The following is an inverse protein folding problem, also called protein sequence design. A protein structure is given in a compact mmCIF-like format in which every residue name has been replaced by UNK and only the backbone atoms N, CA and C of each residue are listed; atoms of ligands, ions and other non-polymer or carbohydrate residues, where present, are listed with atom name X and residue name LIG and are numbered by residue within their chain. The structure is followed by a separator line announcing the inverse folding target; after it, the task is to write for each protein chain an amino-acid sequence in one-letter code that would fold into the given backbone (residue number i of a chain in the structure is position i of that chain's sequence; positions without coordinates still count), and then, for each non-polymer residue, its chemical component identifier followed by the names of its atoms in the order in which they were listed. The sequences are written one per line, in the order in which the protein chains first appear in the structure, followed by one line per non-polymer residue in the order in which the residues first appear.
data_IF_190444214195
#
_entry.id   IF_190444214195
#
_cell.length_a   1.000
_cell.length_b   1.000
_cell.length_c   1.000
_cell.angle_alpha   90.00
_cell.angle_beta   90.00
_cell.angle_gamma   90.00
#
_symmetry.space_group_name_H-M   'P 1'
#
loop_
_entity.id
_entity.type
_entity.pdbx_description
1 polymer ?
#
# COMPACT_ATOMS: atom_id res chain seq x y z
N UNK A 1 4.39 8.61 31.06
CA UNK A 1 4.64 10.21 30.23
C UNK A 1 4.90 9.34 28.54
N UNK A 2 4.64 9.49 27.50
CA UNK A 2 4.77 9.22 26.03
C UNK A 2 6.57 9.40 25.78
N UNK A 3 7.33 9.37 25.64
CA UNK A 3 8.53 8.85 25.35
C UNK A 3 8.54 8.87 23.50
N UNK A 4 8.11 9.57 22.63
CA UNK A 4 8.18 9.63 21.45
C UNK A 4 10.18 9.13 20.49
N UNK A 5 9.66 8.11 19.77
CA UNK A 5 11.06 8.04 19.45
C UNK A 5 10.55 8.32 17.78
N UNK A 6 11.99 7.94 16.94
CA UNK A 6 12.17 8.95 15.97
C UNK A 6 13.11 8.01 15.18
N UNK A 7 12.52 6.71 13.98
CA UNK A 7 12.97 5.99 13.65
C UNK A 7 14.12 6.58 12.06
N UNK A 8 15.29 6.33 11.79
CA UNK A 8 15.58 6.89 10.87
C UNK A 8 16.21 5.62 10.23
N UNK A 9 16.40 5.78 8.83
CA UNK A 9 16.40 4.53 8.18
C UNK A 9 17.75 4.08 8.23
N UNK A 10 19.07 4.77 8.90
CA UNK A 10 20.04 4.32 9.43
C UNK A 10 20.61 3.23 10.24
N UNK A 11 19.20 2.48 10.91
CA UNK A 11 18.60 1.64 11.56
C UNK A 11 18.08 0.28 10.79
N UNK A 12 17.97 0.33 9.60
CA UNK A 12 17.79 -0.44 8.40
C UNK A 12 19.07 -1.01 7.56
N UNK A 13 19.12 -2.18 7.08
CA UNK A 13 20.03 -2.57 6.31
C UNK A 13 19.43 -2.99 4.70
N UNK A 14 20.19 -3.47 3.95
CA UNK A 14 19.75 -3.80 2.56
C UNK A 14 19.12 -4.81 2.39
N UNK A 15 18.69 -5.83 4.03
CA UNK A 15 17.83 -7.11 3.85
C UNK A 15 16.65 -6.36 4.73
N UNK A 16 16.47 -5.98 5.42
CA UNK A 16 15.16 -5.40 6.10
C UNK A 16 14.02 -4.65 5.67
N UNK A 17 13.01 -4.93 5.69
CA UNK A 17 11.85 -4.88 5.39
C UNK A 17 10.99 -3.68 6.35
N UNK A 18 10.10 -2.67 6.31
CA UNK A 18 9.65 -1.47 6.94
C UNK A 18 8.48 -1.98 6.26
N UNK A 19 7.26 -2.62 7.40
CA UNK A 19 5.83 -2.01 7.20
C UNK A 19 5.40 -1.18 7.73
N UNK A 20 4.47 -0.18 7.23
CA UNK A 20 3.74 0.69 8.11
C UNK A 20 2.21 0.71 7.70
N UNK A 21 1.41 1.84 8.17
CA UNK A 21 0.11 1.84 8.27
C UNK A 21 -0.46 0.37 8.63
N UNK A 22 -1.69 0.64 8.33
CA UNK A 22 -2.56 -1.24 8.79
C UNK A 22 -3.39 -0.81 8.28
N UNK A 23 -4.08 -1.83 8.23
CA UNK A 23 -5.54 -2.25 6.55
C UNK A 23 -6.75 -2.05 7.69
N UNK A 24 -6.48 -1.70 9.23
CA UNK A 24 -7.62 -1.73 10.27
C UNK A 24 -7.54 -0.20 10.23
N UNK A 25 -7.06 0.66 9.19
CA UNK A 25 -7.18 1.96 9.55
C UNK A 25 -8.59 2.66 8.51
N UNK A 26 -9.42 3.56 9.22
CA UNK A 26 -10.86 3.60 8.23
C UNK A 26 -10.01 4.52 7.10
N UNK A 27 -9.29 4.58 6.33
CA UNK A 27 -8.59 5.19 5.25
C UNK A 27 -9.78 6.04 4.28
N UNK A 28 -11.24 5.01 3.86
CA UNK A 28 -12.44 5.59 3.23
C UNK A 28 -13.20 6.25 3.52
N UNK A 29 -12.99 6.16 5.03
CA UNK A 29 -14.46 7.02 5.65
C UNK A 29 -14.65 8.22 5.57
N UNK A 30 -13.31 9.20 5.04
CA UNK A 30 -13.42 10.95 4.99
C UNK A 30 -13.92 10.75 3.87
N UNK A 31 -15.01 11.45 3.71
CA UNK A 31 -16.02 11.64 2.50
C UNK A 31 -16.33 13.02 2.38
N UNK A 32 -16.25 14.02 1.67
CA UNK A 32 -16.08 15.78 1.36
C UNK A 32 -17.63 15.96 0.75
N UNK A 33 -18.13 15.23 0.36
CA UNK A 33 -19.63 15.61 -0.58
C UNK A 33 -19.34 15.30 -1.95
N UNK A 34 -17.88 14.60 -3.01
CA UNK A 34 -17.97 14.41 -3.96
C UNK A 34 -17.65 12.56 -4.29
N UNK A 35 -17.87 12.17 -3.01
CA UNK A 35 -17.61 10.61 -3.18
C UNK A 35 -16.67 10.21 -2.62
N UNK A 36 -16.73 8.60 -2.40
CA UNK A 36 -15.40 7.94 -1.69
C UNK A 36 -14.20 7.56 -2.20
N UNK A 37 -13.39 8.12 -1.72
CA UNK A 37 -11.85 8.22 -2.24
C UNK A 37 -11.73 7.05 -2.91
N UNK A 38 -11.31 6.85 -4.29
CA UNK A 38 -11.03 5.85 -5.20
C UNK A 38 -9.71 4.84 -4.34
N UNK A 39 -8.74 5.26 -4.20
CA UNK A 39 -7.23 5.02 -3.35
C UNK A 39 -6.81 5.99 -2.32
N UNK A 40 -6.01 5.15 -1.34
CA UNK A 40 -5.17 5.40 -0.42
C UNK A 40 -3.90 5.24 -0.49
N UNK A 41 -3.30 5.98 -1.08
CA UNK A 41 -1.79 6.20 -1.56
C UNK A 41 -0.73 6.87 -0.61
N UNK A 42 0.37 6.29 -0.57
CA UNK A 42 1.72 7.31 -0.23
C UNK A 42 2.63 8.21 -0.44
N UNK A 43 2.63 9.14 0.11
CA UNK A 43 3.46 10.63 -0.55
C UNK A 43 4.53 9.62 -1.05
N UNK A 44 5.72 10.53 -1.79
CA UNK A 44 6.83 10.18 -2.30
C UNK A 44 7.92 10.11 -1.58
N UNK A 45 7.71 11.07 -0.21
CA UNK A 45 8.85 11.29 0.58
C UNK A 45 8.85 9.80 1.25
N UNK A 46 7.74 8.79 1.74
CA UNK A 46 7.83 7.40 2.35
C UNK A 46 8.14 6.62 1.83
N UNK A 47 8.87 6.89 0.34
CA UNK A 47 9.51 5.37 -0.73
C UNK A 47 10.66 5.19 -0.20
N UNK A 48 10.98 4.39 0.12
CA UNK A 48 12.82 3.62 -0.02
C UNK A 48 12.66 2.26 -0.17
N UNK A 49 14.01 1.31 -0.14
CA UNK A 49 14.20 0.02 -0.31
C UNK A 49 13.45 -0.61 0.68
N UNK A 50 12.59 -1.41 0.45
CA UNK A 50 12.20 -2.20 1.62
C UNK A 50 10.46 -1.86 2.21
N UNK A 51 10.89 -0.94 1.75
CA UNK A 51 9.39 0.51 1.95
C UNK A 51 8.29 -0.98 1.75
N UNK A 52 7.30 -1.14 2.70
CA UNK A 52 5.89 -1.26 2.86
C UNK A 52 4.76 -0.68 3.33
N UNK A 53 3.64 -0.11 2.84
CA UNK A 53 2.70 0.39 3.24
C UNK A 53 1.30 -0.02 2.69
N UNK A 54 0.48 -0.67 4.36
CA UNK A 54 -0.38 -1.23 3.83
C UNK A 54 -1.87 -0.64 4.21
N UNK A 55 -2.86 -0.42 2.99
CA UNK A 55 -4.14 -0.32 3.12
C UNK A 55 -5.41 -1.15 3.41
N UNK A 56 -6.68 -0.61 3.56
CA UNK A 56 -7.64 -1.26 3.42
C UNK A 56 -7.59 -1.30 1.95
N UNK A 57 -8.49 -2.86 1.31
CA UNK A 57 -8.78 -2.73 0.39
C UNK A 57 -9.87 -1.68 -0.30
N UNK A 58 -9.71 -1.07 -1.40
CA UNK A 58 -10.93 -0.11 -2.32
C UNK A 58 -12.37 -0.91 -1.84
N UNK A 59 -12.46 -2.39 -2.37
CA UNK A 59 -13.83 -3.39 -2.35
C UNK A 59 -13.77 -3.61 -0.82
N UNK A 60 -13.56 -3.56 0.14
CA UNK A 60 -13.48 -4.16 1.52
C UNK A 60 -13.66 -5.42 1.92
N UNK A 61 -14.30 -6.02 2.28
CA UNK A 61 -14.04 -7.62 2.88
C UNK A 61 -13.13 -8.01 3.42
N UNK A 62 -12.38 -7.40 3.87
CA UNK A 62 -11.05 -8.05 4.16
C UNK A 62 -9.83 -7.68 3.55
N UNK A 63 -9.84 -7.36 2.29
CA UNK A 63 -8.72 -7.10 1.21
C UNK A 63 -8.11 -6.19 1.98
N UNK A 64 -6.76 -6.08 1.41
CA UNK A 64 -5.76 -4.70 1.12
C UNK A 64 -5.13 -4.52 -0.12
N UNK A 65 -4.74 -3.17 0.38
CA UNK A 65 -4.22 -2.53 -0.94
C UNK A 65 -2.62 -2.46 -0.59
N UNK A 66 -1.67 -2.87 -1.30
CA UNK A 66 -0.46 -3.00 -1.02
C UNK A 66 0.64 -2.25 -1.77
N UNK A 67 1.07 -0.85 -1.09
CA UNK A 67 2.25 -0.08 -2.04
C UNK A 67 3.48 -0.88 -1.56
N UNK A 68 4.49 -1.43 -2.65
CA UNK A 68 5.59 -1.80 -1.87
C UNK A 68 6.90 -1.04 -2.84
N UNK A 69 7.87 -0.85 -2.19
CA UNK A 69 9.15 0.06 -2.71
C UNK A 69 10.07 -0.71 -2.61
N UNK A 70 11.07 -1.12 -3.76
CA UNK A 70 12.13 -1.60 -3.91
C UNK A 70 13.10 -1.32 -4.85
N UNK A 71 13.94 -1.78 -4.56
CA UNK A 71 15.50 -1.94 -5.85
C UNK A 71 15.00 -1.95 -7.40
N UNK A 72 15.12 -2.02 -8.25
CA UNK A 72 14.28 -2.20 -9.67
C UNK A 72 14.87 -3.83 -10.15
N UNK A 73 16.13 -3.92 -9.74
CA UNK A 73 16.34 -5.82 -9.42
C UNK A 73 15.20 -6.74 -8.54
N UNK A 74 15.44 -5.91 -7.54
CA UNK A 74 14.38 -6.83 -6.79
C UNK A 74 13.37 -6.65 -6.94
N UNK A 75 12.82 -5.88 -7.52
CA UNK A 75 11.24 -5.96 -7.74
C UNK A 75 10.75 -6.41 -8.77
N UNK A 76 11.92 -6.52 -9.79
CA UNK A 76 12.15 -7.71 -11.11
C UNK A 76 11.53 -9.02 -10.96
N UNK A 77 12.69 -9.05 -9.33
CA UNK A 77 12.62 -10.56 -9.05
C UNK A 77 11.07 -11.38 -8.60
N UNK A 78 10.47 -10.63 -7.48
CA UNK A 78 9.09 -10.32 -7.15
C UNK A 78 7.99 -10.24 -8.05
N UNK A 79 8.28 -9.97 -9.28
CA UNK A 79 6.99 -9.98 -10.23
C UNK A 79 7.47 -11.05 -11.06
N UNK A 80 7.98 -11.33 -10.88
CA UNK A 80 8.27 -13.35 -11.47
C UNK A 80 8.19 -14.64 -10.82
N UNK A 81 7.65 -13.68 -9.06
CA UNK A 81 7.79 -15.04 -8.39
C UNK A 81 6.21 -15.24 -8.29
N UNK A 82 6.11 -16.69 -9.04
CA UNK A 82 4.37 -17.38 -9.25
C UNK A 82 3.57 -17.32 -8.07
N UNK A 83 4.27 -17.46 -6.61
CA UNK A 83 3.43 -17.74 -5.33
C UNK A 83 3.26 -16.36 -5.21
N UNK A 84 3.77 -15.32 -4.86
CA UNK A 84 3.69 -14.02 -4.82
C UNK A 84 2.67 -13.49 -5.56
N UNK A 85 2.63 -13.50 -6.57
CA UNK A 85 1.99 -13.02 -7.58
C UNK A 85 0.60 -13.80 -7.98
N UNK A 86 0.52 -15.27 -7.68
CA UNK A 86 -0.58 -15.86 -7.18
C UNK A 86 -1.37 -15.79 -6.42
N UNK A 87 -1.15 -14.65 -5.43
CA UNK A 87 -1.68 -13.43 -4.37
C UNK A 87 -2.32 -12.58 -4.74
N UNK A 88 -1.55 -11.81 -5.85
CA UNK A 88 -1.34 -10.36 -5.98
C UNK A 88 -3.38 -10.39 -6.84
N UNK A 89 -4.00 -9.57 -6.42
CA UNK A 89 -5.75 -9.72 -7.41
C UNK A 89 -4.76 -8.65 -8.58
N UNK A 90 -5.16 -9.45 -9.74
CA UNK A 90 -5.47 -8.50 -11.15
C UNK A 90 -5.69 -6.85 -11.30
N UNK A 91 -5.09 -6.25 -12.26
CA UNK A 91 -5.39 -4.26 -11.88
C UNK A 91 -6.77 -4.65 -12.18
N UNK A 92 -7.62 -3.74 -11.24
CA UNK A 92 -8.81 -3.34 -11.40
C UNK A 92 -9.01 -2.49 -12.72
N UNK A 93 -10.04 -2.61 -13.82
CA UNK A 93 -10.16 -2.56 -15.01
C UNK A 93 -10.65 -1.03 -14.59
N UNK A 94 -10.32 -0.06 -15.01
CA UNK A 94 -10.38 1.61 -14.75
C UNK A 94 -12.34 1.55 -15.04
N UNK A 95 -13.09 0.86 -15.49
CA UNK A 95 -13.80 0.97 -16.23
C UNK A 95 -14.91 0.58 -15.09
N UNK A 96 -14.73 -0.08 -14.42
CA UNK A 96 -15.49 -1.25 -13.21
C UNK A 96 -15.59 0.02 -12.25
N UNK A 97 -14.80 0.82 -11.73
CA UNK A 97 -14.83 2.08 -10.79
C UNK A 97 -15.78 2.95 -10.87
N UNK A 98 -15.85 3.90 -12.50
CA UNK A 98 -16.52 4.35 -13.28
C UNK A 98 -17.88 4.39 -13.52
N UNK A 99 -18.17 2.59 -13.56
CA UNK A 99 -19.61 2.46 -13.32
C UNK A 99 -20.69 2.52 -12.31
N UNK A 100 -19.85 2.63 -11.12
CA UNK A 100 -20.48 3.24 -10.24
C UNK A 100 -20.75 4.37 -9.26
N UNK A 101 -20.67 5.37 -10.55
CA UNK A 101 -20.17 6.74 -10.59
C UNK A 101 -21.87 7.80 -11.12
N UNK A 102 -22.86 6.69 -11.31
CA UNK A 102 -24.22 6.84 -12.00
C UNK A 102 -25.22 6.71 -10.92
#
# INVERSE_FOLDING_TARGET
MARPFVYTLREFDENSVMVGSSPRFDMYGCEFGWGRAVAARSGGANKFDGKISMYPGWEGGGSMDVELCLVPENMAALERDEEFMGAVSPPVEMEVLLEGIN
#
